data_IF_030743433216
#
_entry.id   IF_030743433216
#
_cell.length_a   1.000
_cell.length_b   1.000
_cell.length_c   1.000
_cell.angle_alpha   90.00
_cell.angle_beta   90.00
_cell.angle_gamma   90.00
#
_symmetry.space_group_name_H-M   'P 1'
#
loop_
_entity.id
_entity.type
_entity.pdbx_description
1 polymer ?
#
# COMPACT_ATOMS: atom_id res chain seq x y z
N UNK A 1 5.88 -3.82 -15.22
CA UNK A 1 6.21 -2.67 -14.65
C UNK A 1 5.64 -2.30 -13.56
N UNK A 2 6.14 -2.52 -12.24
CA UNK A 2 5.78 -2.07 -10.68
C UNK A 2 5.67 -0.96 -10.82
N UNK A 3 4.68 0.26 -10.81
CA UNK A 3 4.68 1.72 -10.65
C UNK A 3 5.19 1.82 -9.45
N UNK A 4 6.58 2.63 -9.06
CA UNK A 4 6.75 3.23 -7.85
C UNK A 4 6.07 4.12 -7.29
N UNK A 5 5.49 4.37 -6.14
CA UNK A 5 4.73 5.00 -5.57
C UNK A 5 5.57 5.96 -5.17
N UNK A 6 5.61 7.41 -5.59
CA UNK A 6 7.03 8.07 -4.77
C UNK A 6 6.18 8.97 -3.55
N UNK A 7 4.95 9.36 -3.99
CA UNK A 7 4.23 10.13 -2.61
C UNK A 7 3.11 9.62 -2.18
N UNK A 8 2.56 9.85 -1.01
CA UNK A 8 1.05 9.66 -0.04
C UNK A 8 -0.04 9.68 -1.32
N UNK A 9 0.25 11.08 -1.89
CA UNK A 9 -1.11 10.96 -2.82
C UNK A 9 -1.26 10.06 -4.40
N UNK A 10 0.39 9.53 -4.06
CA UNK A 10 0.17 8.30 -5.35
C UNK A 10 -0.36 7.05 -4.91
N UNK A 11 0.22 6.61 -3.89
CA UNK A 11 -0.52 5.56 -2.65
C UNK A 11 -2.03 5.98 -2.16
N UNK A 12 -2.67 6.89 -2.38
CA UNK A 12 -4.04 7.34 -1.85
C UNK A 12 -4.99 6.92 -3.26
N UNK A 13 -4.30 7.37 -4.36
CA UNK A 13 -5.02 7.29 -5.63
C UNK A 13 -5.18 5.57 -6.17
N UNK A 14 -3.86 4.93 -5.80
CA UNK A 14 -3.51 3.53 -5.94
C UNK A 14 -4.63 2.73 -5.52
N UNK A 15 -4.76 3.27 -3.73
CA UNK A 15 -5.40 2.11 -3.34
C UNK A 15 -6.83 2.65 -3.18
N UNK A 16 -7.59 3.57 -3.54
CA UNK A 16 -9.14 4.37 -3.69
C UNK A 16 -9.55 2.91 -4.95
N UNK A 17 -8.25 3.00 -6.08
CA UNK A 17 -8.67 2.37 -7.70
C UNK A 17 -8.58 0.55 -6.76
N UNK A 18 -7.94 0.32 -6.09
CA UNK A 18 -7.66 -0.68 -5.59
C UNK A 18 -9.27 -1.32 -4.82
N UNK A 19 -9.48 -0.64 -3.47
CA UNK A 19 -10.54 -0.85 -2.99
C UNK A 19 -11.60 -1.34 -3.81
N UNK A 20 -12.26 -1.05 -5.07
CA UNK A 20 -13.04 -1.08 -6.04
C UNK A 20 -13.06 -2.40 -6.78
N UNK A 21 -11.72 -2.62 -6.41
CA UNK A 21 -11.30 -4.15 -7.22
C UNK A 21 -11.12 -5.89 -6.44
N UNK A 22 -10.83 -5.21 -5.04
CA UNK A 22 -10.33 -6.30 -4.21
C UNK A 22 -11.75 -6.67 -3.38
N UNK A 23 -11.36 -8.18 -3.27
CA UNK A 23 -12.03 -8.97 -2.20
C UNK A 23 -11.53 -9.12 -0.92
N UNK A 24 -12.04 -9.32 0.05
CA UNK A 24 -11.67 -9.41 1.23
C UNK A 24 -10.49 -10.91 1.39
N UNK A 25 -9.96 -10.29 1.83
CA UNK A 25 -8.32 -11.34 1.59
C UNK A 25 -7.95 -11.13 0.64
N UNK A 26 -8.05 -10.61 -0.56
CA UNK A 26 -6.88 -10.46 -1.58
C UNK A 26 -5.51 -9.71 -0.93
N UNK A 27 -4.50 -10.18 -1.67
CA UNK A 27 -3.05 -9.33 -0.98
C UNK A 27 -2.19 -8.52 -2.46
N UNK A 28 -2.13 -7.05 -2.22
CA UNK A 28 -1.54 -6.58 -3.13
C UNK A 28 -0.39 -5.74 -2.95
N UNK A 29 0.75 -5.58 -3.61
CA UNK A 29 2.01 -5.50 -3.31
C UNK A 29 1.89 -4.14 -4.31
N UNK A 30 3.12 -3.38 -3.95
CA UNK A 30 2.94 -1.81 -3.90
C UNK A 30 4.64 -1.51 -3.39
N UNK A 31 5.21 -0.58 -4.32
CA UNK A 31 6.64 -0.14 -4.23
C UNK A 31 6.91 0.90 -3.85
N UNK A 32 7.39 1.62 -2.88
CA UNK A 32 7.10 3.01 -2.21
C UNK A 32 9.05 3.16 -2.21
N UNK A 33 8.68 4.63 -1.66
CA UNK A 33 9.83 5.01 -1.13
C UNK A 33 10.23 5.02 0.51
N UNK A 34 11.14 4.98 0.83
CA UNK A 34 11.75 5.29 2.30
C UNK A 34 10.67 6.64 3.11
N UNK A 35 10.53 7.27 2.46
CA UNK A 35 10.10 8.49 2.88
C UNK A 35 8.24 8.24 3.11
N UNK A 36 7.96 7.24 2.51
CA UNK A 36 6.38 7.17 2.30
C UNK A 36 5.91 6.48 3.51
N UNK A 37 7.24 4.99 3.93
CA UNK A 37 6.87 4.16 4.73
C UNK A 37 6.10 4.69 6.45
N UNK A 38 6.63 5.67 6.64
CA UNK A 38 5.35 5.86 8.02
C UNK A 38 4.06 6.09 7.74
N UNK A 39 3.99 6.56 6.77
CA UNK A 39 2.42 6.98 6.22
C UNK A 39 1.58 5.54 6.29
N UNK A 40 2.11 4.85 5.47
CA UNK A 40 1.08 3.80 4.77
C UNK A 40 0.49 3.00 5.54
N UNK A 41 0.80 2.57 7.15
CA UNK A 41 0.14 2.23 7.84
C UNK A 41 -1.36 2.79 8.38
N UNK A 42 -1.84 4.57 8.82
CA UNK A 42 -2.49 5.22 8.58
C UNK A 42 -3.05 5.08 6.90
N UNK A 43 -2.57 5.26 6.13
CA UNK A 43 -3.25 5.78 4.69
C UNK A 43 -3.98 4.54 4.43
N UNK A 44 -3.57 3.20 4.72
CA UNK A 44 -3.68 1.79 4.19
C UNK A 44 -5.26 1.68 4.69
N UNK A 45 -5.12 1.76 5.81
CA UNK A 45 -6.48 1.48 6.87
C UNK A 45 -7.45 2.20 6.13
N UNK A 46 -7.45 3.53 5.76
CA UNK A 46 -8.38 4.41 5.61
C UNK A 46 -9.13 3.45 4.18
N UNK A 47 -8.25 3.21 3.28
CA UNK A 47 -8.78 2.06 2.09
C UNK A 47 -9.11 0.79 2.60
N UNK A 48 -8.95 0.34 3.86
CA UNK A 48 -9.88 -0.90 4.37
C UNK A 48 -8.75 -1.86 3.64
N UNK A 49 -7.06 -1.56 3.55
CA UNK A 49 -6.25 -2.48 3.86
C UNK A 49 -5.26 -2.56 5.23
N UNK A 50 -4.25 -3.70 5.31
CA UNK A 50 -3.60 -3.29 6.47
C UNK A 50 -2.25 -3.83 6.49
N UNK A 51 -0.75 -3.11 6.79
CA UNK A 51 0.12 -4.08 6.19
C UNK A 51 0.28 -5.60 6.58
N UNK A 52 1.16 -6.31 5.50
CA UNK A 52 0.96 -7.87 6.36
C UNK A 52 2.45 -7.96 6.43
N UNK A 53 3.61 -7.55 5.14
CA UNK A 53 5.17 -7.96 5.42
C UNK A 53 5.67 -6.93 4.56
N UNK A 54 6.66 -6.58 4.27
CA UNK A 54 7.33 -5.38 3.86
C UNK A 54 9.21 -6.20 3.72
N UNK A 55 9.65 -5.47 2.73
CA UNK A 55 11.36 -6.11 2.23
C UNK A 55 11.89 -4.87 1.45
N UNK A 56 12.94 -4.64 2.01
CA UNK A 56 13.56 -3.21 1.95
C UNK A 56 14.28 -3.56 0.39
N UNK A 57 14.28 -2.93 -0.94
CA UNK A 57 14.82 -2.85 -2.10
C UNK A 57 16.20 -2.55 -2.40
N UNK A 58 16.87 -2.38 -3.15
CA UNK A 58 18.37 -1.45 -3.87
C UNK A 58 17.42 -0.14 -3.85
N UNK A 59 18.30 1.00 -3.33
CA UNK A 59 17.89 2.45 -3.66
C UNK A 59 17.00 2.98 -3.32
N UNK A 60 16.63 2.71 -1.94
CA UNK A 60 15.63 3.71 -0.54
C UNK A 60 14.09 3.39 -1.00
N UNK A 61 13.74 2.19 -1.83
CA UNK A 61 12.89 1.50 -2.34
C UNK A 61 12.60 0.36 -1.29
N UNK A 62 11.16 0.41 -0.68
CA UNK A 62 10.65 -0.94 -0.06
C UNK A 62 9.36 -1.15 -0.98
N UNK A 63 9.00 -2.66 -1.00
CA UNK A 63 7.94 -3.33 -1.14
C UNK A 63 7.55 -3.53 -0.10
N UNK A 64 5.95 -3.57 0.09
CA UNK A 64 4.99 -3.53 0.82
C UNK A 64 3.40 -4.40 0.60
N UNK A 65 3.29 -5.62 1.16
CA UNK A 65 2.33 -6.40 0.81
C UNK A 65 1.21 -5.89 1.97
N UNK A 66 0.09 -5.47 1.47
CA UNK A 66 -1.16 -4.73 1.69
C UNK A 66 -2.22 -6.07 1.56
N UNK A 67 -2.95 -6.50 2.74
CA UNK A 67 -3.91 -7.44 2.63
C UNK A 67 -5.23 -6.43 2.70
N UNK A 68 -6.56 -6.80 1.55
CA UNK A 68 -7.97 -6.16 2.19
C UNK A 68 -8.43 -6.78 3.00
N UNK A 69 -8.66 -5.99 4.31
CA UNK A 69 -9.57 -6.23 5.00
C UNK A 69 -10.69 -6.05 5.42
N UNK A 70 -11.07 -4.72 4.66
CA UNK A 70 -12.66 -4.09 4.93
C UNK A 70 -12.52 -3.34 6.52
N UNK A 71 -11.28 -3.10 7.00
CA UNK A 71 -10.69 -2.26 8.39
C UNK A 71 -11.18 -0.94 8.03
N UNK A 72 -12.68 -0.40 7.84
CA UNK A 72 -12.68 0.79 8.16
C UNK A 72 -12.79 1.45 9.74
N UNK A 73 -11.36 2.09 9.59
CA UNK A 73 -10.90 3.30 11.18
C UNK A 73 -10.84 4.58 10.73
#
# INVERSE_FOLDING_TARGET
>A
MVDVLNSKKDVEVFLSKQREKCKLGDVITIVITENTLEDIPFIASKYGFSMTDGENLEGDLIMIKLEFRQIFR
#
